data_IF_229485364228
#
_entry.id   IF_229485364228
#
_cell.length_a   1.000
_cell.length_b   1.000
_cell.length_c   1.000
_cell.angle_alpha   90.00
_cell.angle_beta   90.00
_cell.angle_gamma   90.00
#
_symmetry.space_group_name_H-M   'P 1'
#
loop_
_entity.id
_entity.type
_entity.pdbx_description
1 polymer ?
#
# COMPACT_ATOMS: atom_id res chain seq x y z
N UNK A 1 31.28 -41.95 151.43
CA UNK A 1 30.49 -43.23 150.47
C UNK A 1 28.79 -42.81 150.36
N UNK A 2 28.67 -42.59 149.26
CA UNK A 2 27.20 -42.54 148.52
C UNK A 2 27.08 -42.41 147.41
N UNK A 3 26.17 -43.23 147.10
CA UNK A 3 25.91 -44.02 145.64
C UNK A 3 25.14 -42.98 145.05
N UNK A 4 25.46 -43.41 143.10
CA UNK A 4 24.86 -42.19 142.24
C UNK A 4 23.26 -43.20 142.10
N UNK A 5 22.56 -42.89 141.42
CA UNK A 5 20.99 -43.44 141.23
C UNK A 5 20.97 -43.33 139.37
N UNK A 6 20.38 -44.40 139.31
CA UNK A 6 20.18 -44.96 137.45
C UNK A 6 19.68 -44.04 137.04
N UNK A 7 19.67 -43.76 135.60
CA UNK A 7 18.84 -42.73 134.33
C UNK A 7 17.10 -43.54 134.23
N UNK A 8 16.43 -42.71 133.71
CA UNK A 8 15.16 -43.38 133.54
C UNK A 8 14.79 -42.99 132.20
N UNK A 9 14.35 -43.78 131.26
CA UNK A 9 14.07 -43.55 129.51
C UNK A 9 12.73 -43.12 129.82
N UNK A 10 12.19 -41.90 129.03
CA UNK A 10 11.34 -41.68 128.42
C UNK A 10 10.77 -42.10 127.24
N UNK A 11 10.12 -42.64 126.97
CA UNK A 11 9.70 -42.94 124.99
C UNK A 11 8.50 -41.45 124.26
N UNK A 12 9.68 -40.86 124.00
CA UNK A 12 9.06 -39.65 122.64
C UNK A 12 8.74 -40.22 121.41
N UNK A 13 6.75 -40.32 121.02
CA UNK A 13 6.57 -40.77 120.23
C UNK A 13 6.79 -39.71 119.08
N UNK A 14 8.03 -40.04 117.85
CA UNK A 14 8.57 -39.28 116.87
C UNK A 14 7.38 -38.74 116.03
N UNK A 15 7.39 -37.23 115.73
CA UNK A 15 6.44 -37.04 114.83
C UNK A 15 6.85 -37.30 113.36
N UNK A 16 6.12 -37.15 112.10
CA UNK A 16 6.71 -37.24 110.73
C UNK A 16 7.37 -37.14 110.34
N UNK A 17 8.24 -36.64 109.81
CA UNK A 17 9.08 -35.58 109.23
C UNK A 17 8.40 -34.98 107.70
N UNK A 18 8.04 -33.64 107.77
CA UNK A 18 7.22 -33.16 106.38
C UNK A 18 7.72 -32.92 105.79
N UNK A 19 9.16 -32.23 106.21
CA UNK A 19 10.36 -31.45 104.79
C UNK A 19 10.32 -32.29 103.37
N UNK A 20 10.46 -33.45 103.58
CA UNK A 20 10.15 -34.13 101.78
C UNK A 20 9.39 -33.45 100.61
N UNK A 21 8.21 -33.36 101.25
CA UNK A 21 7.06 -33.04 100.76
C UNK A 21 6.82 -31.63 100.63
N UNK A 22 7.34 -30.69 100.85
CA UNK A 22 7.95 -29.41 101.00
C UNK A 22 9.01 -29.24 99.78
N UNK A 23 9.85 -30.02 99.80
CA UNK A 23 10.73 -30.03 98.67
C UNK A 23 10.36 -30.37 97.47
N UNK A 24 9.31 -31.34 97.35
CA UNK A 24 8.75 -32.05 96.16
C UNK A 24 7.79 -30.87 95.31
N UNK A 25 7.04 -30.33 96.65
CA UNK A 25 6.00 -28.91 96.51
C UNK A 25 6.65 -27.87 95.33
N UNK A 26 8.27 -27.49 96.25
CA UNK A 26 8.77 -26.29 95.15
C UNK A 26 8.95 -26.76 94.07
N UNK A 27 10.15 -28.61 94.03
CA UNK A 27 10.32 -28.74 92.56
C UNK A 27 8.99 -29.01 91.83
N UNK A 28 7.85 -29.20 92.05
CA UNK A 28 6.92 -29.29 90.71
C UNK A 28 6.51 -27.50 90.53
N UNK A 29 6.68 -26.45 91.72
CA UNK A 29 5.92 -25.23 91.12
C UNK A 29 7.27 -24.48 90.44
N UNK A 30 8.32 -24.99 90.22
CA UNK A 30 9.04 -24.74 89.55
C UNK A 30 9.28 -25.18 88.22
N UNK A 31 9.24 -26.53 88.04
CA UNK A 31 8.92 -27.24 87.15
C UNK A 31 7.68 -26.47 86.54
N UNK A 32 6.69 -26.27 86.90
CA UNK A 32 5.59 -25.44 86.09
C UNK A 32 5.83 -23.98 85.62
N UNK A 33 6.74 -23.06 86.74
CA UNK A 33 7.46 -21.85 86.26
C UNK A 33 7.83 -21.98 84.58
N UNK A 34 8.73 -22.89 84.69
CA UNK A 34 9.68 -23.12 83.27
C UNK A 34 8.71 -23.40 82.66
N UNK A 35 7.88 -24.22 82.33
CA UNK A 35 6.57 -24.46 81.41
C UNK A 35 5.64 -23.83 81.05
N UNK A 36 5.59 -22.81 82.29
CA UNK A 36 4.67 -21.44 81.85
C UNK A 36 5.73 -20.33 81.16
N UNK A 37 6.73 -20.16 81.54
CA UNK A 37 7.79 -19.20 81.00
C UNK A 37 8.06 -19.68 79.73
N UNK A 38 8.01 -20.83 79.08
CA UNK A 38 8.44 -21.81 77.66
C UNK A 38 7.30 -21.44 76.79
N UNK A 39 5.76 -21.65 77.61
CA UNK A 39 4.80 -21.39 76.70
C UNK A 39 4.43 -19.98 76.29
N UNK A 40 5.03 -19.25 77.14
CA UNK A 40 4.75 -17.32 77.10
C UNK A 40 5.82 -17.14 76.03
N UNK A 41 7.31 -17.69 76.20
CA UNK A 41 7.95 -17.30 75.56
C UNK A 41 7.65 -17.54 73.87
N UNK A 42 7.48 -18.73 73.61
CA UNK A 42 6.73 -19.08 72.36
C UNK A 42 5.70 -18.27 71.42
N UNK A 43 4.41 -18.08 72.57
CA UNK A 43 3.74 -17.05 72.44
C UNK A 43 3.81 -15.38 71.72
N UNK A 44 4.96 -14.71 72.55
CA UNK A 44 5.68 -13.29 72.17
C UNK A 44 6.07 -13.91 70.90
N UNK A 45 7.25 -14.57 71.26
CA UNK A 45 8.17 -14.76 69.66
C UNK A 45 8.25 -15.08 67.99
N UNK A 46 6.54 -16.08 68.01
CA UNK A 46 6.62 -16.67 66.98
C UNK A 46 5.83 -15.93 65.81
N UNK A 47 4.64 -14.54 66.70
CA UNK A 47 4.11 -14.06 65.02
C UNK A 47 4.24 -13.20 64.54
N UNK A 48 5.95 -12.89 64.32
CA UNK A 48 6.30 -11.99 63.49
C UNK A 48 7.11 -12.52 62.00
N UNK A 49 7.59 -13.58 62.41
CA UNK A 49 8.13 -14.43 61.23
C UNK A 49 6.72 -14.67 59.70
N UNK A 50 5.83 -14.96 59.98
CA UNK A 50 5.13 -15.37 58.87
C UNK A 50 4.44 -13.84 58.45
N UNK A 51 4.11 -13.05 58.69
CA UNK A 51 4.53 -11.39 58.44
C UNK A 51 5.23 -11.35 57.84
N UNK A 52 6.19 -10.81 58.30
CA UNK A 52 7.84 -10.66 57.69
C UNK A 52 7.72 -11.43 56.08
N UNK A 53 7.59 -12.57 56.45
CA UNK A 53 7.59 -13.80 55.29
C UNK A 53 6.23 -13.19 54.00
N UNK A 54 5.45 -13.02 54.68
CA UNK A 54 3.94 -12.80 53.62
C UNK A 54 4.44 -10.95 52.73
N UNK A 55 4.84 -9.80 53.36
CA UNK A 55 5.48 -8.71 53.17
C UNK A 55 6.72 -8.89 52.54
N UNK A 56 7.39 -9.89 52.41
CA UNK A 56 8.60 -10.02 51.21
C UNK A 56 7.85 -10.61 50.08
N UNK A 57 7.10 -11.78 49.90
CA UNK A 57 6.40 -12.06 49.42
C UNK A 57 5.81 -11.51 48.44
N UNK A 58 4.98 -10.34 48.99
CA UNK A 58 4.28 -9.10 48.17
C UNK A 58 5.04 -7.92 48.10
N UNK A 59 6.29 -7.83 48.40
CA UNK A 59 6.83 -6.84 47.54
C UNK A 59 7.79 -7.56 46.67
N UNK A 60 8.21 -8.89 46.56
CA UNK A 60 8.82 -9.55 45.48
C UNK A 60 7.63 -9.74 44.30
N UNK A 61 6.18 -9.86 44.57
CA UNK A 61 5.69 -10.02 43.47
C UNK A 61 5.88 -8.75 43.09
N UNK A 62 5.57 -7.30 44.19
CA UNK A 62 5.19 -5.83 42.98
C UNK A 62 6.14 -5.50 42.36
N UNK A 63 7.59 -6.23 42.59
CA UNK A 63 8.82 -5.76 42.22
C UNK A 63 8.74 -6.52 40.76
N UNK A 64 8.31 -7.93 40.84
CA UNK A 64 8.46 -8.56 39.56
C UNK A 64 7.11 -8.09 38.37
N UNK A 65 6.01 -7.41 38.84
CA UNK A 65 5.35 -7.12 38.01
C UNK A 65 5.03 -5.15 37.45
N UNK A 66 6.49 -4.76 38.48
CA UNK A 66 7.20 -3.60 38.34
C UNK A 66 8.26 -3.54 36.97
N UNK A 67 9.02 -5.11 37.25
CA UNK A 67 9.53 -5.11 36.24
C UNK A 67 9.16 -5.34 34.72
N UNK A 68 8.25 -6.24 34.66
CA UNK A 68 7.12 -6.79 33.92
C UNK A 68 6.55 -5.96 33.23
N UNK A 69 6.19 -4.45 33.67
CA UNK A 69 5.79 -3.46 33.24
C UNK A 69 6.52 -2.51 32.50
N UNK A 70 7.77 -2.55 33.06
CA UNK A 70 8.86 -1.86 32.20
C UNK A 70 9.17 -2.35 31.20
N UNK A 71 9.87 -3.82 31.49
CA UNK A 71 10.06 -4.07 29.77
C UNK A 71 9.05 -4.39 29.03
N UNK A 72 8.00 -4.41 29.28
CA UNK A 72 6.94 -3.97 28.30
C UNK A 72 6.82 -2.59 27.79
N UNK A 73 6.91 -1.45 28.59
CA UNK A 73 7.29 -0.24 27.92
C UNK A 73 8.03 0.01 27.37
N UNK A 74 9.03 -0.49 27.78
CA UNK A 74 10.71 -0.38 26.88
C UNK A 74 10.67 -1.36 25.74
N UNK A 75 9.68 -2.25 25.26
CA UNK A 75 9.49 -3.18 23.96
C UNK A 75 8.36 -1.85 23.59
N UNK A 76 7.74 -1.47 24.08
CA UNK A 76 6.62 -0.57 23.34
C UNK A 76 7.42 0.65 22.57
N UNK A 77 8.12 1.21 23.37
CA UNK A 77 8.94 2.46 22.57
C UNK A 77 10.31 1.77 22.06
N UNK A 78 10.57 1.01 21.98
CA UNK A 78 11.61 0.12 20.73
C UNK A 78 10.79 0.46 19.39
N UNK A 79 9.38 -0.57 19.82
CA UNK A 79 8.24 -0.50 18.76
C UNK A 79 7.83 0.75 17.97
N UNK A 80 7.81 2.15 18.77
CA UNK A 80 6.99 3.64 18.35
C UNK A 80 8.25 3.79 17.53
N UNK A 81 9.87 3.95 18.31
CA UNK A 81 10.66 4.70 18.10
C UNK A 81 11.27 3.99 16.34
N UNK A 82 10.87 2.41 16.04
CA UNK A 82 11.15 1.80 14.97
C UNK A 82 10.08 2.54 13.84
N UNK A 83 8.87 2.19 14.50
CA UNK A 83 7.75 3.26 13.77
C UNK A 83 7.86 4.51 13.28
N UNK A 84 8.27 5.55 13.77
CA UNK A 84 8.48 7.17 13.39
C UNK A 84 10.16 6.94 12.56
N UNK A 85 10.86 5.99 12.81
CA UNK A 85 12.06 6.16 11.49
C UNK A 85 11.48 5.51 10.25
N UNK A 86 10.70 4.69 10.12
CA UNK A 86 10.23 3.78 8.97
C UNK A 86 9.38 4.99 8.57
N UNK A 87 8.14 5.57 9.13
CA UNK A 87 7.59 6.55 8.36
C UNK A 87 7.70 7.89 8.05
N UNK A 88 9.33 8.54 8.59
CA UNK A 88 10.21 9.65 7.94
C UNK A 88 11.02 8.73 6.58
N UNK A 89 11.38 7.98 7.09
CA UNK A 89 12.20 7.24 5.70
C UNK A 89 11.61 6.93 4.28
N UNK A 90 10.08 6.56 4.93
CA UNK A 90 9.08 6.65 3.35
C UNK A 90 8.77 8.07 3.21
N UNK A 91 8.50 8.94 4.03
CA UNK A 91 8.03 10.14 3.79
C UNK A 91 8.88 10.62 2.69
N UNK A 92 10.22 10.43 3.35
CA UNK A 92 11.63 11.21 2.22
C UNK A 92 11.67 10.61 0.94
N UNK A 93 11.23 8.78 0.94
CA UNK A 93 11.05 8.47 -0.58
C UNK A 93 9.72 9.08 -1.01
N UNK A 94 8.85 9.13 -0.93
CA UNK A 94 7.39 9.45 -1.64
C UNK A 94 8.07 10.97 -1.61
N UNK A 95 8.43 12.14 -1.32
CA UNK A 95 8.87 13.35 -1.61
C UNK A 95 10.00 13.17 -2.75
N UNK A 96 11.13 12.60 -2.78
CA UNK A 96 12.04 12.66 -3.43
C UNK A 96 11.20 11.87 -4.61
N UNK A 97 10.47 11.26 -4.69
CA UNK A 97 10.09 10.10 -5.69
C UNK A 97 9.07 11.20 -6.28
N UNK A 98 7.99 12.32 -6.11
CA UNK A 98 7.37 13.32 -6.49
C UNK A 98 8.14 14.01 -7.26
N UNK A 99 9.86 14.88 -6.74
CA UNK A 99 10.09 15.85 -6.92
C UNK A 99 11.27 15.10 -8.44
N UNK A 100 11.17 13.67 -8.73
CA UNK A 100 11.78 13.39 -10.01
C UNK A 100 10.78 13.16 -10.64
N UNK A 101 9.49 13.13 -10.16
CA UNK A 101 8.40 13.27 -11.62
C UNK A 101 7.98 14.19 -12.11
N UNK A 102 8.25 15.00 -11.38
CA UNK A 102 8.18 16.61 -10.96
C UNK A 102 9.12 17.16 -12.46
N UNK A 103 10.43 16.93 -12.20
CA UNK A 103 11.19 17.24 -12.71
C UNK A 103 11.14 16.76 -14.00
N UNK A 104 10.77 15.45 -14.43
CA UNK A 104 10.47 14.28 -15.81
C UNK A 104 9.42 15.19 -16.31
N UNK A 105 8.04 15.47 -15.84
CA UNK A 105 7.05 16.60 -16.71
C UNK A 105 7.56 17.72 -16.63
N UNK A 106 8.16 18.44 -16.26
CA UNK A 106 8.74 19.86 -16.67
C UNK A 106 9.90 19.49 -18.09
N UNK A 107 10.77 18.64 -17.65
CA UNK A 107 11.64 18.39 -18.94
C UNK A 107 11.09 18.02 -20.68
N UNK A 108 9.61 16.91 -19.70
CA UNK A 108 8.80 16.43 -21.37
C UNK A 108 8.38 17.77 -21.67
N UNK A 109 7.61 18.83 -21.12
CA UNK A 109 7.03 19.87 -21.26
C UNK A 109 7.90 21.02 -22.30
N UNK A 110 9.16 21.09 -21.78
CA UNK A 110 10.28 21.58 -22.28
C UNK A 110 10.17 21.01 -23.91
N UNK A 111 10.84 19.47 -24.11
CA UNK A 111 10.69 19.46 -25.29
C UNK A 111 9.39 19.24 -26.13
N UNK A 112 8.24 18.86 -25.51
CA UNK A 112 6.92 19.26 -26.19
C UNK A 112 7.30 21.06 -26.65
N UNK A 113 7.16 21.42 -26.21
CA UNK A 113 7.37 22.73 -26.31
C UNK A 113 8.41 23.59 -27.79
N UNK A 114 9.79 22.45 -27.33
CA UNK A 114 10.84 22.70 -28.43
C UNK A 114 10.02 21.97 -29.38
N UNK A 115 9.55 20.92 -29.71
CA UNK A 115 9.17 20.38 -31.07
C UNK A 115 8.16 20.94 -31.53
N UNK A 116 7.11 21.71 -30.64
CA UNK A 116 6.35 22.94 -31.85
C UNK A 116 6.59 23.68 -32.04
N UNK A 117 7.53 24.18 -31.39
CA UNK A 117 8.26 25.80 -31.91
C UNK A 117 8.90 24.77 -33.41
N UNK A 118 9.70 23.69 -33.49
CA UNK A 118 10.23 23.13 -34.66
C UNK A 118 9.30 22.71 -35.84
N UNK A 119 8.19 22.29 -35.29
CA UNK A 119 7.30 21.71 -36.46
C UNK A 119 6.68 22.40 -36.74
N UNK A 120 5.46 23.13 -35.55
CA UNK A 120 4.55 23.98 -35.62
C UNK A 120 4.84 24.90 -36.90
N UNK A 121 6.30 25.84 -36.76
CA UNK A 121 6.87 26.58 -38.00
C UNK A 121 6.13 26.10 -39.53
N UNK A 122 5.49 25.05 -40.04
CA UNK A 122 5.33 24.68 -41.00
C UNK A 122 3.91 24.25 -40.95
N UNK A 123 3.29 23.77 -39.75
CA UNK A 123 1.71 23.31 -39.24
C UNK A 123 0.50 24.53 -39.61
N UNK A 124 0.00 24.55 -40.54
CA UNK A 124 -0.81 25.74 -40.94
C UNK A 124 -2.17 25.55 -39.57
N UNK A 125 -1.96 26.98 -38.89
CA UNK A 125 -2.97 27.82 -38.07
C UNK A 125 -4.14 26.94 -37.93
N UNK A 126 -4.81 26.30 -38.37
CA UNK A 126 -6.39 25.31 -37.93
C UNK A 126 -5.93 24.33 -37.54
N UNK A 127 -6.95 24.36 -36.51
CA UNK A 127 -6.71 23.14 -35.14
C UNK A 127 -7.78 22.05 -35.98
N UNK A 128 -7.81 21.80 -37.15
CA UNK A 128 -8.17 20.14 -37.37
C UNK A 128 -7.11 19.41 -38.29
N UNK A 129 -6.95 18.24 -37.88
CA UNK A 129 -5.85 17.67 -38.51
C UNK A 129 -6.33 15.85 -38.92
N UNK A 130 -5.89 15.80 -39.67
CA UNK A 130 -5.91 13.94 -39.59
C UNK A 130 -4.87 13.30 -38.69
N UNK A 131 -5.45 12.34 -38.22
CA UNK A 131 -4.47 11.98 -37.11
C UNK A 131 -3.53 10.66 -37.82
N UNK A 132 -4.96 9.85 -38.55
CA UNK A 132 -4.31 8.21 -38.80
C UNK A 132 -5.33 8.05 -40.17
N UNK A 133 -4.35 7.43 -41.17
CA UNK A 133 -5.58 6.74 -42.24
C UNK A 133 -4.59 5.26 -42.32
N UNK A 134 -5.72 4.42 -42.16
CA UNK A 134 -5.43 3.00 -42.22
C UNK A 134 -6.28 2.29 -43.38
N UNK A 135 -5.64 1.25 -44.16
CA UNK A 135 -6.48 0.40 -44.91
C UNK A 135 -6.10 -1.02 -44.73
N UNK A 136 -7.31 -2.12 -44.57
CA UNK A 136 -7.18 -2.88 -44.16
C UNK A 136 -7.91 -4.02 -45.26
N UNK A 137 -7.37 -4.80 -45.67
CA UNK A 137 -8.50 -5.84 -46.91
C UNK A 137 -9.14 -6.56 -46.41
N UNK A 138 -10.39 -6.44 -47.24
CA UNK A 138 -11.92 -7.31 -46.73
C UNK A 138 -12.38 -8.33 -47.43
N UNK A 139 -12.79 -9.78 -46.67
CA UNK A 139 -13.65 -10.66 -47.95
C UNK A 139 -14.57 -10.22 -48.69
N UNK A 140 -13.68 -10.24 -50.31
CA UNK A 140 -14.52 -10.00 -51.13
C UNK A 140 -13.97 -8.95 -51.90
N UNK A 141 -13.11 -8.48 -51.88
CA UNK A 141 -11.92 -7.26 -52.56
C UNK A 141 -12.25 -6.30 -52.27
N UNK A 142 -12.57 -5.82 -51.08
CA UNK A 142 -12.70 -4.27 -50.71
C UNK A 142 -12.03 -4.08 -49.69
N UNK A 143 -11.71 -2.97 -49.12
CA UNK A 143 -10.63 -2.20 -48.42
C UNK A 143 -11.63 -1.41 -47.37
N UNK A 144 -11.64 -2.02 -45.82
CA UNK A 144 -12.21 -1.64 -44.96
C UNK A 144 -11.22 -0.10 -44.83
N UNK A 145 -11.64 1.16 -44.33
CA UNK A 145 -10.87 2.46 -44.30
C UNK A 145 -11.07 2.27 -42.56
N UNK A 146 -10.55 2.87 -41.94
CA UNK A 146 -10.30 3.85 -40.57
C UNK A 146 -9.31 5.03 -40.89
N UNK A 147 -10.17 6.50 -40.20
CA UNK A 147 -9.72 7.49 -40.19
C UNK A 147 -9.35 7.93 -39.33
N UNK A 148 -8.70 8.33 -38.60
CA UNK A 148 -8.87 9.26 -37.09
C UNK A 148 -8.64 10.83 -37.71
N UNK A 149 -9.16 11.97 -37.28
CA UNK A 149 -9.63 13.39 -37.06
C UNK A 149 -9.29 13.48 -36.04
N UNK A 150 -8.63 14.91 -35.63
CA UNK A 150 -8.45 14.86 -34.42
C UNK A 150 -8.68 16.93 -34.23
N UNK A 151 -8.93 17.51 -33.11
CA UNK A 151 -8.86 18.93 -33.16
C UNK A 151 -7.53 19.25 -31.89
N UNK A 152 -7.15 20.26 -32.33
CA UNK A 152 -6.30 20.76 -31.76
C UNK A 152 -7.24 21.93 -30.26
N UNK A 153 -6.52 21.84 -28.93
CA UNK A 153 -7.55 22.20 -27.85
C UNK A 153 -8.10 23.49 -27.96
N UNK A 154 -7.33 24.75 -28.92
CA UNK A 154 -7.55 26.11 -28.63
C UNK A 154 -8.52 26.84 -28.48
N UNK A 155 -9.56 25.77 -29.23
CA UNK A 155 -11.02 26.33 -29.37
C UNK A 155 -12.46 25.82 -28.64
N UNK A 156 -12.17 24.83 -28.24
CA UNK A 156 -13.41 24.08 -27.44
C UNK A 156 -14.93 23.87 -28.10
N UNK A 157 -14.44 24.27 -29.46
CA UNK A 157 -15.87 24.35 -30.43
C UNK A 157 -15.86 22.98 -31.20
N UNK A 158 -16.68 22.63 -31.76
CA UNK A 158 -17.39 21.24 -32.42
C UNK A 158 -16.75 21.27 -33.56
N UNK A 159 -15.81 20.56 -34.36
CA UNK A 159 -15.59 20.39 -35.60
C UNK A 159 -16.62 20.04 -36.53
N UNK A 160 -17.63 20.18 -37.61
CA UNK A 160 -18.67 19.28 -38.41
C UNK A 160 -18.06 19.81 -39.66
N UNK A 161 -18.26 18.98 -41.02
CA UNK A 161 -18.01 19.18 -42.43
C UNK A 161 -17.99 17.80 -42.58
N UNK A 162 -17.59 17.52 -43.83
CA UNK A 162 -17.37 16.36 -44.55
C UNK A 162 -15.67 16.00 -45.03
N UNK A 163 -15.92 14.88 -45.25
CA UNK A 163 -14.57 14.07 -45.51
C UNK A 163 -14.69 13.28 -46.62
N UNK A 164 -13.76 13.39 -47.53
CA UNK A 164 -13.45 12.60 -48.75
C UNK A 164 -11.98 12.19 -48.88
N UNK A 165 -11.53 11.07 -50.06
CA UNK A 165 -10.21 10.94 -50.33
C UNK A 165 -10.22 10.74 -51.51
N UNK A 166 -8.93 10.40 -51.93
CA UNK A 166 -8.68 9.75 -53.56
C UNK A 166 -7.46 8.99 -53.22
N UNK A 167 -7.57 8.09 -53.70
CA UNK A 167 -6.46 7.30 -53.47
C UNK A 167 -5.27 7.13 -55.11
N UNK A 168 -3.75 7.18 -54.81
CA UNK A 168 -2.89 8.08 -55.93
C UNK A 168 -2.40 6.42 -55.78
N UNK A 169 -2.01 5.98 -57.17
CA UNK A 169 -0.93 4.69 -56.91
C UNK A 169 -0.63 4.67 -58.65
N UNK A 170 -0.99 3.33 -59.01
CA UNK A 170 -0.12 2.84 -60.40
C UNK A 170 -1.09 1.97 -60.78
N UNK A 171 -1.99 2.13 -62.65
CA UNK A 171 -2.58 1.30 -63.02
C UNK A 171 -2.19 0.73 -64.33
N UNK A 172 -1.64 -0.12 -64.57
CA UNK A 172 -1.23 -0.52 -65.91
C UNK A 172 0.32 0.07 -66.63
N UNK A 173 1.10 0.32 -65.41
CA UNK A 173 2.44 0.92 -65.02
C UNK A 173 2.37 2.46 -65.24
N UNK A 174 0.82 3.21 -65.35
CA UNK A 174 1.08 4.21 -65.38
C UNK A 174 0.34 5.30 -63.95
N UNK A 175 0.69 6.38 -63.01
CA UNK A 175 0.35 6.53 -62.25
C UNK A 175 -1.41 7.42 -62.17
N UNK A 176 -1.82 6.96 -61.43
CA UNK A 176 -3.35 6.89 -61.41
C UNK A 176 -4.14 7.40 -60.37
N UNK A 177 -4.99 8.02 -60.59
CA UNK A 177 -5.82 8.70 -58.84
C UNK A 177 -7.28 8.45 -59.30
N UNK A 178 -7.85 7.33 -58.17
CA UNK A 178 -8.82 6.59 -57.60
C UNK A 178 -9.78 7.89 -56.84
N UNK A 179 -10.74 8.45 -57.64
CA UNK A 179 -11.64 9.25 -56.70
C UNK A 179 -12.85 8.48 -55.65
N UNK A 180 -13.43 9.44 -54.92
CA UNK A 180 -13.82 8.95 -54.00
C UNK A 180 -15.19 8.43 -54.68
N UNK A 181 -15.63 8.76 -55.44
CA UNK A 181 -17.22 8.22 -56.08
C UNK A 181 -16.76 6.96 -56.82
N UNK A 182 -15.78 6.66 -57.35
CA UNK A 182 -15.12 5.50 -58.06
C UNK A 182 -14.78 4.51 -56.99
N UNK A 183 -14.20 5.01 -55.96
CA UNK A 183 -13.67 4.18 -54.70
C UNK A 183 -15.55 3.21 -54.28
N UNK A 184 -16.58 3.97 -54.22
CA UNK A 184 -17.63 3.59 -54.24
C UNK A 184 -18.47 3.14 -55.32
N UNK A 185 -18.37 3.09 -56.41
CA UNK A 185 -18.55 2.83 -57.42
C UNK A 185 -19.98 3.46 -57.63
N UNK A 186 -20.04 4.70 -57.32
CA UNK A 186 -21.39 5.26 -57.32
C UNK A 186 -21.38 6.74 -57.82
N UNK A 187 -21.92 7.28 -58.97
CA UNK A 187 -21.79 8.27 -59.06
C UNK A 187 -22.54 9.83 -58.21
N UNK A 188 -21.49 10.60 -57.67
CA UNK A 188 -21.86 11.64 -56.54
C UNK A 188 -22.24 10.48 -55.40
N UNK A 189 -21.18 9.89 -54.83
CA UNK A 189 -21.03 9.47 -53.07
C UNK A 189 -21.64 10.05 -52.57
N UNK A 190 -21.76 9.89 -51.05
CA UNK A 190 -22.71 10.52 -50.48
C UNK A 190 -21.27 10.71 -49.99
N UNK A 191 -20.68 12.10 -49.03
CA UNK A 191 -19.61 12.57 -48.71
C UNK A 191 -19.15 12.12 -46.96
N UNK A 192 -18.37 11.53 -46.23
CA UNK A 192 -18.68 11.15 -45.06
C UNK A 192 -18.77 12.42 -43.86
N UNK A 193 -19.78 12.14 -43.57
CA UNK A 193 -20.09 13.38 -42.37
C UNK A 193 -19.37 12.97 -41.28
N UNK A 194 -18.99 14.54 -40.48
CA UNK A 194 -18.18 14.34 -39.25
C UNK A 194 -18.47 15.46 -38.43
N UNK A 195 -18.73 15.00 -36.77
CA UNK A 195 -18.68 16.28 -35.65
C UNK A 195 -18.35 15.80 -34.71
N UNK A 196 -17.51 16.55 -34.12
CA UNK A 196 -16.28 16.56 -32.95
C UNK A 196 -15.79 17.29 -32.25
N UNK A 197 -16.13 17.12 -30.94
CA UNK A 197 -14.97 17.98 -30.05
C UNK A 197 -13.62 17.71 -29.63
N UNK A 198 -13.15 16.64 -30.22
CA UNK A 198 -11.60 16.27 -29.82
C UNK A 198 -11.11 15.55 -30.91
N UNK A 199 -11.66 14.38 -31.38
CA UNK A 199 -11.57 13.10 -31.69
C UNK A 199 -12.96 12.58 -32.80
N UNK A 200 -12.56 12.11 -33.68
CA UNK A 200 -13.49 11.07 -34.11
C UNK A 200 -12.97 10.15 -34.97
N UNK A 201 -13.14 8.81 -35.41
CA UNK A 201 -12.81 7.54 -35.98
C UNK A 201 -14.11 7.79 -37.42
N UNK A 202 -13.63 7.46 -38.21
CA UNK A 202 -14.51 7.62 -39.19
C UNK A 202 -14.13 6.04 -40.39
N UNK A 203 -14.98 5.32 -40.23
CA UNK A 203 -14.70 4.20 -41.30
C UNK A 203 -15.80 3.36 -41.90
N UNK A 204 -15.21 3.05 -42.67
CA UNK A 204 -16.58 2.01 -43.95
C UNK A 204 -15.36 1.56 -44.95
N UNK A 205 -15.78 1.19 -45.98
CA UNK A 205 -15.51 0.17 -47.04
C UNK A 205 -15.66 0.43 -48.57
N UNK A 206 -14.48 0.93 -49.22
CA UNK A 206 -14.33 1.11 -50.78
C UNK A 206 -13.75 -0.13 -51.30
N UNK A 207 -13.90 0.09 -52.62
CA UNK A 207 -13.06 -0.75 -53.50
C UNK A 207 -12.54 -0.45 -54.46
N UNK A 208 -11.11 -1.04 -54.95
CA UNK A 208 -9.87 -0.67 -55.51
C UNK A 208 -10.37 -1.50 -56.95
N UNK A 209 -10.22 -0.65 -58.02
CA UNK A 209 -10.69 -1.34 -59.28
C UNK A 209 -8.99 -2.52 -59.77
N UNK A 210 -10.00 -3.22 -60.26
CA UNK A 210 -8.45 -4.19 -60.90
C UNK A 210 -7.45 -3.83 -61.12
N UNK A 211 -6.09 -4.58 -61.08
CA UNK A 211 -4.69 -3.55 -62.04
C UNK A 211 -4.61 -2.56 -61.33
N UNK A 212 -4.97 -1.75 -59.93
CA UNK A 212 -4.66 -0.50 -59.40
C UNK A 212 -4.01 -1.01 -58.42
N UNK A 213 -2.93 -0.50 -57.74
CA UNK A 213 -1.68 -0.84 -57.13
C UNK A 213 -1.09 0.31 -56.41
N UNK A 214 -2.36 0.62 -54.96
CA UNK A 214 -2.37 2.25 -54.29
C UNK A 214 -0.91 2.17 -53.68
N UNK A 215 -0.73 3.41 -53.44
CA UNK A 215 0.86 4.05 -52.97
C UNK A 215 0.74 5.29 -52.02
N UNK A 216 -0.49 6.07 -52.05
CA UNK A 216 -0.83 7.27 -51.59
C UNK A 216 -2.33 7.83 -50.83
N UNK A 217 -2.60 8.12 -50.24
CA UNK A 217 -3.76 8.76 -50.35
C UNK A 217 -4.35 10.21 -49.86
N UNK A 218 -4.81 10.87 -50.15
CA UNK A 218 -4.83 12.43 -50.17
C UNK A 218 -6.44 12.64 -49.42
N UNK A 219 -5.96 12.98 -48.65
CA UNK A 219 -7.64 13.07 -47.64
C UNK A 219 -8.27 14.49 -47.65
N UNK A 220 -9.41 15.22 -47.62
CA UNK A 220 -9.46 16.55 -47.79
C UNK A 220 -10.98 16.09 -47.00
N UNK A 221 -10.63 17.39 -46.08
CA UNK A 221 -11.57 17.91 -45.14
C UNK A 221 -12.09 19.26 -45.75
N UNK A 222 -13.73 18.93 -45.52
CA UNK A 222 -14.29 20.87 -45.74
C UNK A 222 -15.33 20.79 -44.80
N UNK A 223 -15.02 21.86 -43.72
CA UNK A 223 -15.59 22.15 -42.76
C UNK A 223 -16.17 23.42 -43.04
N UNK A 224 -17.07 23.85 -42.27
CA UNK A 224 -17.68 25.46 -42.39
C UNK A 224 -16.31 26.52 -42.13
N UNK A 225 -15.30 26.50 -41.51
CA UNK A 225 -14.13 27.33 -41.54
C UNK A 225 -12.77 26.97 -41.92
N UNK A 226 -12.81 25.83 -42.21
CA UNK A 226 -11.72 25.29 -42.66
C UNK A 226 -11.98 24.20 -43.81
N UNK A 227 -11.22 23.94 -44.58
CA UNK A 227 -10.63 23.16 -46.23
C UNK A 227 -9.32 22.63 -46.07
N UNK A 228 -9.27 21.54 -45.72
CA UNK A 228 -7.38 21.06 -45.05
C UNK A 228 -7.26 19.80 -46.15
N UNK A 229 -6.62 19.56 -46.81
CA UNK A 229 -5.82 18.60 -47.63
C UNK A 229 -4.30 18.09 -47.29
N UNK A 230 -4.68 16.52 -46.79
CA UNK A 230 -3.18 15.57 -46.48
C UNK A 230 -2.88 14.15 -47.04
N UNK A 231 -2.16 14.44 -47.12
CA UNK A 231 -1.18 13.55 -48.06
C UNK A 231 -0.67 12.06 -47.13
N UNK A 232 -0.98 11.08 -46.92
CA UNK A 232 -0.45 10.10 -46.18
C UNK A 232 -0.08 8.78 -47.07
N UNK A 233 1.36 8.14 -46.91
CA UNK A 233 1.29 6.75 -47.42
C UNK A 233 0.31 5.63 -47.01
N UNK A 234 0.36 5.15 -48.40
CA UNK A 234 -0.85 4.12 -48.01
C UNK A 234 0.14 2.93 -47.17
N UNK A 235 -0.83 2.59 -45.85
CA UNK A 235 -0.16 1.57 -44.87
C UNK A 235 -1.33 0.80 -45.23
N UNK A 236 -1.36 -0.70 -45.68
CA UNK A 236 -1.82 -1.79 -45.58
C UNK A 236 -1.46 -3.06 -44.17
N UNK A 237 -2.46 -3.05 -43.03
CA UNK A 237 -1.76 -4.06 -42.28
C UNK A 237 -1.93 -5.48 -42.93
N UNK A 238 -1.01 -5.66 -43.82
CA UNK A 238 -1.61 -6.75 -44.35
C UNK A 238 0.10 -7.80 -43.40
N UNK A 239 -0.16 -8.38 -42.26
CA UNK A 239 0.96 -9.64 -41.61
C UNK A 239 0.41 -10.79 -42.66
N UNK A 240 1.72 -10.50 -43.55
CA UNK A 240 1.95 -12.21 -44.38
C UNK A 240 2.18 -13.25 -43.19
N UNK A 241 1.40 -13.71 -42.22
CA UNK A 241 1.44 -15.39 -41.88
C UNK A 241 1.90 -16.25 -43.14
N UNK A 242 3.48 -16.29 -43.30
CA UNK A 242 3.42 -17.16 -44.49
C UNK A 242 3.85 -18.48 -43.69
N UNK A 243 2.95 -19.69 -43.97
CA UNK A 243 2.96 -20.58 -43.17
C UNK A 243 3.95 -21.33 -44.50
N UNK A 244 5.51 -22.02 -44.33
CA UNK A 244 5.67 -23.32 -44.49
C UNK A 244 6.99 -23.54 -43.56
#
# INVERSE_FOLDING_TARGET
MAKVPPPRFVIVQQQPDKRPYIWSAVGVAWSLSLVAAWFWSQSLAAPRLPKLVAELETTQRELRDRQNQLDRLAQREATLQRSDQISRAANKQVQGSLAQRDAEISDLRADIAFYERLVGATAPAKGLNVHSVEFQPETGGTWRYQIVLTQNLNRGAVSNGGLQFQVEGVRGGKLASIGWDELHQKPKAPIQDYSFRYFQQLGGSVMLPAGFTPQRVRVSLRGENAAIEQHFAWKSGVTVTGET
#
